data_IF_704556739954
#
_entry.id   IF_704556739954
#
_cell.length_a   1.000
_cell.length_b   1.000
_cell.length_c   1.000
_cell.angle_alpha   90.00
_cell.angle_beta   90.00
_cell.angle_gamma   90.00
#
_symmetry.space_group_name_H-M   'P 1'
#
loop_
_entity.id
_entity.type
_entity.pdbx_description
1 polymer ?
#
# COMPACT_ATOMS: atom_id res chain seq x y z
N UNK A 1 11.07 27.73 19.32
CA UNK A 1 10.43 26.40 18.75
C UNK A 1 11.54 26.52 17.39
N UNK A 2 12.01 25.25 17.52
CA UNK A 2 13.77 24.94 16.16
C UNK A 2 12.29 24.89 15.00
N UNK A 3 12.72 25.67 14.35
CA UNK A 3 12.32 25.83 12.69
C UNK A 3 12.21 24.51 12.14
N UNK A 4 11.27 23.98 11.44
CA UNK A 4 11.28 23.24 10.35
C UNK A 4 12.66 23.52 9.54
N UNK A 5 13.03 22.27 9.09
CA UNK A 5 14.38 22.46 8.40
C UNK A 5 14.50 21.04 6.98
N UNK A 6 14.50 21.79 6.22
CA UNK A 6 14.11 20.76 4.80
C UNK A 6 15.50 19.67 4.49
N UNK A 7 16.06 19.72 5.22
CA UNK A 7 17.39 18.96 4.67
C UNK A 7 17.27 18.14 5.57
N UNK A 8 17.28 18.51 6.75
CA UNK A 8 16.73 16.94 7.70
C UNK A 8 15.67 16.73 7.78
N UNK A 9 14.54 16.95 7.27
CA UNK A 9 13.33 16.36 6.43
C UNK A 9 13.34 15.44 5.56
N UNK A 10 14.20 15.41 4.53
CA UNK A 10 14.64 14.90 3.44
C UNK A 10 15.13 13.68 3.82
N UNK A 11 16.65 14.11 4.50
CA UNK A 11 17.61 13.17 5.37
C UNK A 11 16.80 11.89 6.32
N UNK A 12 15.44 12.62 6.84
CA UNK A 12 14.64 11.54 7.47
C UNK A 12 14.32 10.52 6.87
N UNK A 13 13.62 11.21 5.63
CA UNK A 13 12.69 10.44 4.96
C UNK A 13 13.49 9.34 4.49
N UNK A 14 15.00 9.32 3.70
CA UNK A 14 15.96 8.46 3.35
C UNK A 14 16.11 7.74 4.40
N UNK A 15 16.54 8.13 5.17
CA UNK A 15 16.21 6.87 6.69
C UNK A 15 15.56 5.86 6.48
N UNK A 16 14.33 6.27 6.73
CA UNK A 16 13.11 5.31 6.75
C UNK A 16 13.14 4.91 5.74
N UNK A 17 12.95 5.25 4.87
CA UNK A 17 13.08 4.15 3.42
C UNK A 17 14.46 3.13 3.45
N UNK A 18 14.91 3.74 3.97
CA UNK A 18 16.76 2.87 3.86
C UNK A 18 16.70 2.11 5.04
N UNK A 19 16.22 2.12 6.20
CA UNK A 19 16.35 1.85 7.21
C UNK A 19 14.98 0.34 7.71
N UNK A 20 13.80 0.68 6.58
CA UNK A 20 12.38 -0.22 6.48
C UNK A 20 12.67 -0.67 5.00
N UNK A 21 13.58 -0.64 4.36
CA UNK A 21 13.09 -1.61 2.92
C UNK A 21 12.85 -2.99 2.74
N UNK A 22 13.46 -3.58 3.74
CA UNK A 22 12.53 -5.15 3.89
C UNK A 22 10.94 -4.73 3.99
N UNK A 23 10.42 -4.14 5.16
CA UNK A 23 9.62 -3.82 4.79
C UNK A 23 8.38 -3.50 3.99
N UNK A 24 8.89 -2.65 3.52
CA UNK A 24 8.20 -1.77 2.02
C UNK A 24 7.97 -2.70 0.91
N UNK A 25 9.55 -3.22 1.02
CA UNK A 25 9.61 -4.66 -0.24
C UNK A 25 8.16 -5.71 0.06
N UNK A 26 8.15 -6.54 1.48
CA UNK A 26 7.33 -6.70 1.75
C UNK A 26 5.95 -7.02 1.47
N UNK A 27 5.56 -5.59 1.95
CA UNK A 27 4.36 -4.88 1.73
C UNK A 27 3.64 -4.69 0.08
N UNK A 28 4.59 -4.22 -0.24
CA UNK A 28 4.62 -3.88 -1.74
C UNK A 28 4.57 -5.11 -2.57
N UNK A 29 4.90 -6.43 -2.29
CA UNK A 29 4.63 -8.05 -2.24
C UNK A 29 3.17 -8.27 -2.04
N UNK A 30 2.64 -8.03 -1.02
CA UNK A 30 1.90 -8.50 -0.09
C UNK A 30 0.46 -7.54 -0.91
N UNK A 31 0.64 -6.42 -1.34
CA UNK A 31 -0.10 -5.81 -1.84
C UNK A 31 -0.59 -6.01 -3.12
N UNK A 32 0.73 -6.39 -4.27
CA UNK A 32 0.31 -7.14 -5.18
C UNK A 32 -0.47 -8.80 -5.24
N UNK A 33 0.10 -9.15 -4.23
CA UNK A 33 -0.83 -10.71 -4.28
C UNK A 33 -2.48 -10.31 -3.72
N UNK A 34 -2.44 -9.52 -2.83
CA UNK A 34 -3.38 -9.44 -2.31
C UNK A 34 -4.35 -8.94 -3.73
N UNK A 35 -4.09 -7.51 -4.63
CA UNK A 35 -5.26 -7.61 -5.94
C UNK A 35 -5.02 -8.85 -7.24
N UNK A 36 -4.12 -9.29 -7.14
CA UNK A 36 -3.76 -10.31 -8.20
C UNK A 36 -4.93 -11.59 -7.50
N UNK A 37 -4.75 -11.96 -6.09
CA UNK A 37 -5.78 -12.82 -5.73
C UNK A 37 -7.37 -12.81 -5.73
N UNK A 38 -7.51 -10.90 -5.65
CA UNK A 38 -8.91 -10.83 -5.99
C UNK A 38 -9.76 -10.72 -7.58
N UNK A 39 -8.74 -10.22 -7.88
CA UNK A 39 -8.98 -10.43 -9.86
C UNK A 39 -9.21 -11.62 -10.08
N UNK A 40 -8.31 -12.46 -10.04
CA UNK A 40 -8.16 -13.66 -10.74
C UNK A 40 -9.37 -14.32 -9.78
N UNK A 41 -9.57 -14.45 -8.44
CA UNK A 41 -10.77 -14.91 -7.80
C UNK A 41 -11.88 -14.51 -8.57
N UNK A 42 -12.27 -13.32 -8.86
CA UNK A 42 -13.40 -12.72 -9.55
C UNK A 42 -13.86 -13.54 -10.47
N UNK A 43 -12.48 -13.44 -11.69
CA UNK A 43 -12.83 -14.86 -12.70
C UNK A 43 -13.43 -15.49 -12.68
N UNK A 44 -12.37 -16.58 -12.03
CA UNK A 44 -12.86 -18.11 -11.59
C UNK A 44 -14.41 -17.84 -11.30
N UNK A 45 -14.60 -17.09 -10.18
CA UNK A 45 -16.32 -16.79 -9.63
C UNK A 45 -17.39 -16.70 -10.90
N UNK A 46 -16.71 -16.30 -12.03
CA UNK A 46 -17.86 -15.72 -12.97
C UNK A 46 -17.78 -16.43 -13.88
N UNK A 47 -16.93 -17.25 -13.95
CA UNK A 47 -16.68 -18.40 -15.10
C UNK A 47 -17.46 -19.68 -14.73
N UNK A 48 -17.67 -19.72 -13.80
CA UNK A 48 -18.41 -20.75 -12.52
C UNK A 48 -19.89 -20.63 -12.72
N UNK A 49 -20.21 -19.36 -13.02
CA UNK A 49 -21.63 -19.11 -12.91
C UNK A 49 -22.42 -18.72 -13.97
N UNK A 50 -22.71 -19.19 -15.60
CA UNK A 50 -21.79 -19.26 -16.66
C UNK A 50 -23.54 -19.10 -17.42
N UNK A 51 -24.77 -18.32 -16.65
CA UNK A 51 -25.94 -18.56 -16.61
C UNK A 51 -26.68 -17.51 -17.97
N UNK A 52 -25.78 -16.13 -17.96
CA UNK A 52 -25.99 -14.68 -18.60
C UNK A 52 -25.08 -14.79 -20.11
N UNK A 53 -25.65 -13.45 -20.62
CA UNK A 53 -25.76 -13.49 -22.35
C UNK A 53 -24.10 -12.69 -21.98
N UNK A 54 -23.52 -13.03 -22.89
CA UNK A 54 -21.61 -12.73 -23.29
C UNK A 54 -21.92 -11.34 -23.11
N UNK A 55 -22.33 -10.16 -23.65
CA UNK A 55 -22.17 -8.75 -23.30
C UNK A 55 -22.65 -8.21 -21.78
N UNK A 56 -23.72 -8.39 -21.14
CA UNK A 56 -24.01 -7.85 -19.99
C UNK A 56 -22.92 -8.75 -19.02
N UNK A 57 -22.52 -9.78 -19.25
CA UNK A 57 -21.59 -10.27 -18.38
C UNK A 57 -20.12 -9.84 -18.44
N UNK A 58 -19.67 -9.33 -19.29
CA UNK A 58 -18.55 -8.08 -19.40
C UNK A 58 -18.80 -7.21 -18.67
N UNK A 59 -19.84 -6.15 -18.57
CA UNK A 59 -20.39 -5.17 -17.76
C UNK A 59 -20.33 -5.80 -16.31
N UNK A 60 -21.04 -6.55 -15.83
CA UNK A 60 -20.88 -7.27 -14.36
C UNK A 60 -19.84 -7.08 -13.86
N UNK A 61 -18.82 -8.21 -14.87
CA UNK A 61 -17.47 -8.82 -14.12
C UNK A 61 -16.44 -7.28 -13.76
N UNK A 62 -16.41 -6.25 -14.68
CA UNK A 62 -16.18 -5.15 -14.61
C UNK A 62 -16.19 -4.39 -13.09
N UNK A 63 -17.48 -4.48 -13.10
CA UNK A 63 -18.01 -3.42 -12.13
C UNK A 63 -18.03 -4.48 -10.55
N UNK A 64 -18.10 -5.58 -10.97
CA UNK A 64 -17.74 -6.68 -9.80
C UNK A 64 -16.20 -6.17 -9.16
N UNK A 65 -15.63 -6.48 -10.52
CA UNK A 65 -14.06 -6.61 -10.10
C UNK A 65 -13.77 -5.23 -9.81
N UNK A 66 -14.54 -3.95 -10.08
CA UNK A 66 -13.81 -2.60 -9.61
C UNK A 66 -14.18 -2.38 -8.00
N UNK A 67 -15.47 -3.00 -7.52
CA UNK A 67 -15.95 -3.07 -6.41
C UNK A 67 -15.10 -4.19 -4.90
N UNK A 68 -14.34 -4.95 -6.03
CA UNK A 68 -13.71 -5.98 -4.92
C UNK A 68 -12.21 -5.03 -4.98
N UNK A 69 -11.88 -4.89 -5.75
CA UNK A 69 -10.60 -3.97 -5.88
C UNK A 69 -10.40 -3.29 -4.79
N UNK A 70 -11.90 -1.77 -4.88
CA UNK A 70 -11.93 -0.81 -4.35
C UNK A 70 -11.74 -1.19 -2.71
N UNK A 71 -12.31 -2.36 -2.02
CA UNK A 71 -12.73 -3.09 -0.83
C UNK A 71 -10.79 -3.08 -0.14
N UNK A 72 -10.23 -3.83 -1.79
CA UNK A 72 -8.86 -4.81 -1.27
C UNK A 72 -7.88 -3.64 -0.64
N UNK A 73 -8.24 -2.40 -2.24
CA UNK A 73 -7.08 -1.57 -1.62
C UNK A 73 -7.44 -0.60 -0.40
N UNK A 74 -8.90 0.07 0.34
CA UNK A 74 -8.59 0.15 1.79
C UNK A 74 -8.20 -0.59 2.82
N UNK A 75 -8.16 -2.49 2.48
CA UNK A 75 -7.37 -2.93 3.44
C UNK A 75 -6.22 -2.79 3.20
N UNK A 76 -5.63 -2.91 2.22
CA UNK A 76 -4.02 -2.73 2.15
C UNK A 76 -4.04 -1.43 2.52
N UNK A 77 -4.27 -0.23 2.32
CA UNK A 77 -4.12 1.15 2.81
C UNK A 77 -4.18 1.30 4.36
N UNK A 78 -5.12 0.49 4.93
CA UNK A 78 -5.33 0.72 6.79
C UNK A 78 -4.12 0.09 6.92
N UNK A 79 -3.82 -1.49 6.50
CA UNK A 79 -2.58 -2.09 6.83
C UNK A 79 -1.15 -1.17 6.57
N UNK A 80 -0.88 -0.45 5.44
CA UNK A 80 -0.10 0.41 5.43
C UNK A 80 0.41 1.64 6.41
N UNK A 81 -0.98 2.32 6.86
CA UNK A 81 -1.29 3.17 8.18
C UNK A 81 -0.85 2.68 9.33
N UNK A 82 -0.99 1.72 9.43
CA UNK A 82 -0.64 0.52 10.91
C UNK A 82 0.98 0.09 10.84
N UNK A 83 1.50 0.06 9.80
CA UNK A 83 3.02 -0.40 9.88
C UNK A 83 3.64 1.38 9.92
N UNK A 84 3.21 2.38 10.21
CA UNK A 84 3.98 3.35 10.60
C UNK A 84 4.32 3.60 11.59
N UNK A 85 3.86 2.97 12.34
CA UNK A 85 4.16 2.95 13.85
C UNK A 85 5.06 1.72 14.40
N UNK A 86 5.48 1.09 12.91
CA UNK A 86 6.23 -0.61 13.17
C UNK A 86 7.05 -0.43 14.21
N UNK A 87 8.52 0.74 14.01
CA UNK A 87 9.06 1.16 14.59
C UNK A 87 9.20 1.42 15.80
N UNK A 88 8.33 1.61 16.51
CA UNK A 88 7.73 1.99 17.95
C UNK A 88 7.14 0.89 18.74
N UNK A 89 7.30 -0.50 18.05
CA UNK A 89 7.51 -1.99 18.74
C UNK A 89 8.19 -2.12 19.62
N UNK A 90 9.36 -2.18 19.29
CA UNK A 90 10.39 -2.87 20.08
C UNK A 90 11.29 -1.68 20.53
N UNK A 91 12.19 -1.77 22.00
CA UNK A 91 12.38 -0.59 22.78
C UNK A 91 14.09 -0.68 22.13
N UNK A 92 14.60 -1.01 21.28
CA UNK A 92 15.81 -0.39 20.62
C UNK A 92 15.51 0.21 19.68
N UNK A 93 14.53 0.12 18.72
CA UNK A 93 13.90 0.87 17.72
C UNK A 93 13.53 1.82 18.13
N UNK A 94 12.92 2.09 19.34
CA UNK A 94 12.46 3.63 19.48
C UNK A 94 13.03 4.42 20.32
N UNK A 95 14.20 3.48 20.45
CA UNK A 95 15.41 4.77 21.26
C UNK A 95 15.89 5.19 20.21
N UNK A 96 16.22 4.58 19.29
CA UNK A 96 17.41 5.20 17.93
C UNK A 96 16.06 5.83 17.43
N UNK A 97 15.33 5.69 17.05
CA UNK A 97 14.03 6.80 16.53
C UNK A 97 13.99 8.14 17.50
N UNK A 98 14.05 8.06 18.36
CA UNK A 98 13.34 9.17 19.58
C UNK A 98 15.29 9.99 19.19
N UNK A 99 16.16 9.73 19.46
CA UNK A 99 17.79 10.19 19.63
C UNK A 99 18.01 10.54 17.92
N UNK A 100 17.26 10.42 16.90
CA UNK A 100 17.61 11.14 15.82
C UNK A 100 17.32 12.95 15.99
N UNK A 101 18.06 13.92 15.94
CA UNK A 101 18.11 15.20 15.99
C UNK A 101 17.12 15.87 15.01
N UNK A 102 15.97 15.71 15.38
CA UNK A 102 14.70 16.34 14.89
C UNK A 102 13.71 16.51 15.72
N UNK A 103 12.63 16.89 15.25
CA UNK A 103 11.31 17.84 16.13
C UNK A 103 10.88 16.79 15.69
N UNK A 104 9.67 16.61 16.77
CA UNK A 104 8.88 15.34 16.91
C UNK A 104 7.74 15.43 15.58
N UNK A 105 7.44 16.94 15.32
CA UNK A 105 6.59 17.25 13.68
C UNK A 105 7.44 16.63 12.41
N UNK A 106 8.75 16.64 12.62
CA UNK A 106 9.26 16.61 11.02
C UNK A 106 9.34 15.01 11.05
N UNK A 107 9.39 14.24 12.63
CA UNK A 107 9.90 13.19 12.53
C UNK A 107 8.04 12.12 12.20
N UNK A 108 7.58 12.75 12.62
CA UNK A 108 5.79 12.36 12.31
C UNK A 108 4.92 12.47 11.15
N UNK A 109 6.00 14.20 10.34
CA UNK A 109 5.04 14.51 9.02
C UNK A 109 6.19 13.33 8.26
N UNK A 110 7.19 13.68 8.13
CA UNK A 110 7.99 12.19 7.04
C UNK A 110 7.48 10.86 7.18
N UNK A 111 7.35 10.56 8.32
CA UNK A 111 6.38 9.27 8.28
C UNK A 111 5.07 9.20 7.45
N UNK A 112 4.41 9.81 7.84
CA UNK A 112 2.51 9.67 6.87
C UNK A 112 2.57 10.51 5.71
N UNK A 113 3.84 11.35 5.64
CA UNK A 113 4.22 11.84 4.10
C UNK A 113 4.38 10.17 3.43
N UNK A 114 5.45 9.25 3.89
CA UNK A 114 5.69 8.26 3.62
C UNK A 114 5.06 7.25 3.20
N UNK A 115 4.02 6.96 4.02
CA UNK A 115 2.87 5.88 4.43
C UNK A 115 1.98 6.16 3.46
N UNK A 116 1.34 7.12 3.62
CA UNK A 116 0.35 8.18 2.18
C UNK A 116 0.16 7.61 1.57
N UNK A 117 1.17 8.50 0.83
CA UNK A 117 1.88 8.68 -0.46
C UNK A 117 2.51 7.45 -1.01
N UNK A 118 3.24 7.12 -0.13
CA UNK A 118 4.62 5.37 -0.81
C UNK A 118 3.17 4.41 -0.48
N UNK A 119 2.37 4.37 -0.04
CA UNK A 119 1.30 3.54 0.25
C UNK A 119 0.12 3.48 -0.79
N UNK A 120 0.08 4.64 -1.03
CA UNK A 120 -1.01 5.13 -2.56
C UNK A 120 0.03 4.68 -3.14
N UNK A 121 0.94 5.13 -4.04
CA UNK A 121 1.35 4.78 -5.26
C UNK A 121 1.91 3.11 -5.27
N UNK A 122 1.93 2.45 -4.20
CA UNK A 122 2.30 0.97 -4.08
C UNK A 122 1.22 0.48 -4.80
N UNK A 123 0.05 0.80 -4.36
CA UNK A 123 -1.36 0.45 -3.93
C UNK A 123 -2.01 0.43 -5.32
N UNK A 124 -1.68 1.91 -5.87
CA UNK A 124 -2.36 2.06 -7.76
C UNK A 124 -0.98 1.01 -8.70
N UNK A 125 0.05 1.08 -8.44
CA UNK A 125 0.64 0.20 -9.17
C UNK A 125 0.34 -1.18 -9.01
N UNK A 126 0.18 -1.81 -7.91
CA UNK A 126 -0.24 -3.27 -7.73
C UNK A 126 -1.75 -3.17 -8.21
N UNK A 127 -2.66 -2.59 -8.03
CA UNK A 127 -3.66 -2.72 -9.05
C UNK A 127 -3.86 -2.32 -10.86
N UNK A 128 -3.10 -1.66 -11.20
CA UNK A 128 -2.78 -1.70 -13.15
C UNK A 128 -2.42 -2.58 -13.12
N UNK A 129 -1.10 -2.73 -12.34
CA UNK A 129 -0.58 -4.51 -12.92
C UNK A 129 -1.44 -5.50 -12.74
N UNK A 130 -2.12 -5.57 -11.77
CA UNK A 130 -3.52 -6.99 -11.67
C UNK A 130 -4.35 -7.16 -12.59
N UNK A 131 -4.86 -5.34 -13.12
CA UNK A 131 -5.60 -5.36 -13.84
C UNK A 131 -5.19 -5.60 -15.20
N UNK A 132 -4.04 -5.24 -15.80
CA UNK A 132 -3.46 -5.25 -16.87
C UNK A 132 -3.18 -7.24 -17.14
N UNK A 133 -2.48 -7.64 -16.14
CA UNK A 133 -2.67 -9.30 -15.88
C UNK A 133 -3.73 -10.03 -16.61
N UNK A 134 -5.44 -9.26 -15.62
CA UNK A 134 -6.51 -9.83 -15.71
C UNK A 134 -6.99 -9.56 -17.53
N UNK A 135 -6.50 -8.51 -18.29
CA UNK A 135 -6.95 -8.24 -19.41
C UNK A 135 -6.31 -9.76 -20.43
N UNK A 136 -4.89 -10.04 -19.93
CA UNK A 136 -4.34 -10.99 -20.84
C UNK A 136 -4.01 -12.31 -20.46
N UNK A 137 -5.01 -12.61 -19.61
CA UNK A 137 -5.57 -13.69 -19.54
C UNK A 137 -6.95 -14.13 -19.51
#
# INVERSE_FOLDING_TARGET
>A
MKNFDKERFVQLLKYDVVSNWRNHVSFAIGAFLAHFAAQFGMIYFSVKNMYNSLPERAGNICRDAASISFVVSYIVFSVALSLMFANLKTKPKRIAYLMLPATNVEKFLSRFLLFTLGAGVVNFVAFVFADLLRMLA
#
